data_IF_468247314124
#
_entry.id   IF_468247314124
#
_cell.length_a   1.000
_cell.length_b   1.000
_cell.length_c   1.000
_cell.angle_alpha   90.00
_cell.angle_beta   90.00
_cell.angle_gamma   90.00
#
_symmetry.space_group_name_H-M   'P 1'
#
loop_
_entity.id
_entity.type
_entity.pdbx_description
1 polymer ?
#
# COMPACT_ATOMS: atom_id res chain seq x y z
N UNK A 1 -16.73 2.19 71.04
CA UNK A 1 -15.64 1.01 70.77
C UNK A 1 -15.67 0.71 69.28
N UNK A 2 -14.35 0.67 68.45
CA UNK A 2 -14.42 0.75 67.29
C UNK A 2 -14.90 -1.26 66.47
N UNK A 3 -15.37 -1.50 66.21
CA UNK A 3 -15.10 -2.96 65.89
C UNK A 3 -14.68 -2.97 64.26
N UNK A 4 -12.93 -2.89 64.35
CA UNK A 4 -12.69 -3.03 62.87
C UNK A 4 -12.87 -4.65 62.60
N UNK A 5 -13.33 -4.85 61.63
CA UNK A 5 -13.82 -5.99 61.05
C UNK A 5 -12.48 -6.37 60.24
N UNK A 6 -12.24 -7.51 60.30
CA UNK A 6 -11.49 -8.55 60.39
C UNK A 6 -11.57 -9.04 58.81
N UNK A 7 -11.11 -8.06 57.60
CA UNK A 7 -11.16 -8.58 56.27
C UNK A 7 -10.40 -10.29 56.12
N UNK A 8 -11.40 -10.70 55.69
CA UNK A 8 -11.11 -12.03 55.34
C UNK A 8 -9.81 -12.00 54.34
N UNK A 9 -8.46 -12.64 54.81
CA UNK A 9 -7.82 -13.21 53.70
C UNK A 9 -7.89 -13.13 52.57
N UNK A 10 -8.63 -13.87 52.27
CA UNK A 10 -8.79 -15.24 51.43
C UNK A 10 -10.12 -14.28 50.46
N UNK A 11 -10.80 -13.75 50.89
CA UNK A 11 -12.14 -13.15 50.29
C UNK A 11 -11.14 -11.81 49.72
N UNK A 12 -10.30 -11.64 50.02
CA UNK A 12 -9.37 -10.24 49.51
C UNK A 12 -8.79 -10.70 47.97
N UNK A 13 -8.26 -12.17 48.23
CA UNK A 13 -7.51 -12.84 47.24
C UNK A 13 -8.73 -13.00 45.81
N UNK A 14 -9.75 -13.77 46.72
CA UNK A 14 -10.90 -14.02 45.53
C UNK A 14 -11.45 -12.52 44.35
N UNK A 15 -11.37 -11.27 45.55
CA UNK A 15 -11.74 -9.79 44.68
C UNK A 15 -10.65 -9.61 43.86
N UNK A 16 -9.01 -9.98 43.83
CA UNK A 16 -7.81 -9.29 43.69
C UNK A 16 -8.26 -10.62 41.98
N UNK A 17 -8.22 -11.67 42.41
CA UNK A 17 -8.69 -12.64 41.22
C UNK A 17 -9.61 -12.44 40.27
N UNK A 18 -10.57 -12.12 40.76
CA UNK A 18 -11.90 -12.02 39.91
C UNK A 18 -11.36 -9.99 39.34
N UNK A 19 -11.07 -9.36 39.75
CA UNK A 19 -10.88 -8.03 38.99
C UNK A 19 -9.61 -8.56 38.22
N UNK A 20 -8.62 -9.37 37.86
CA UNK A 20 -7.82 -9.85 37.21
C UNK A 20 -8.30 -10.04 36.11
N UNK A 21 -9.19 -11.06 35.88
CA UNK A 21 -9.77 -12.25 34.65
C UNK A 21 -10.66 -11.03 34.54
N UNK A 22 -11.59 -10.01 34.68
CA UNK A 22 -12.51 -9.39 34.10
C UNK A 22 -11.49 -8.30 33.79
N UNK A 23 -10.67 -7.36 33.81
CA UNK A 23 -9.35 -6.80 33.07
C UNK A 23 -8.60 -7.18 31.81
N UNK A 24 -8.78 -8.74 31.74
CA UNK A 24 -7.83 -9.88 31.18
C UNK A 24 -9.14 -9.85 29.84
N UNK A 25 -10.15 -10.09 30.00
CA UNK A 25 -11.27 -10.39 29.33
C UNK A 25 -11.42 -9.23 29.10
N UNK A 26 -11.91 -7.74 29.84
CA UNK A 26 -12.26 -6.52 28.86
C UNK A 26 -10.59 -6.15 27.69
N UNK A 27 -9.84 -6.04 27.70
CA UNK A 27 -8.38 -6.34 27.19
C UNK A 27 -8.58 -7.04 25.81
N UNK A 28 -9.14 -8.13 26.25
CA UNK A 28 -9.45 -9.28 24.80
C UNK A 28 -10.84 -8.47 23.75
N UNK A 29 -11.80 -8.23 24.19
CA UNK A 29 -12.70 -7.71 23.89
C UNK A 29 -12.42 -5.94 23.15
N UNK A 30 -11.44 -5.38 23.89
CA UNK A 30 -11.12 -4.34 23.23
C UNK A 30 -10.35 -4.44 21.94
N UNK A 31 -9.79 -5.59 22.22
CA UNK A 31 -8.92 -6.45 20.56
C UNK A 31 -9.50 -6.55 19.28
N UNK A 32 -10.45 -7.51 20.03
CA UNK A 32 -11.31 -7.58 18.77
C UNK A 32 -12.49 -6.49 18.13
N UNK A 33 -12.81 -5.75 19.30
CA UNK A 33 -13.36 -4.98 18.17
C UNK A 33 -12.56 -3.52 17.61
N UNK A 34 -11.40 -3.39 17.46
CA UNK A 34 -10.67 -3.48 16.61
C UNK A 34 -10.30 -3.53 15.43
N UNK A 35 -10.30 -4.86 15.75
CA UNK A 35 -10.12 -6.24 14.12
C UNK A 35 -11.36 -5.92 13.28
N UNK A 36 -12.44 -6.21 14.29
CA UNK A 36 -13.81 -6.15 13.58
C UNK A 36 -13.91 -4.18 12.59
N UNK A 37 -13.55 -3.43 13.72
CA UNK A 37 -13.70 -1.62 13.10
C UNK A 37 -12.38 -1.70 11.86
N UNK A 38 -11.64 -2.25 12.15
CA UNK A 38 -10.52 -2.13 10.99
C UNK A 38 -11.26 -2.92 9.70
N UNK A 39 -11.62 -3.98 9.38
CA UNK A 39 -12.43 -4.93 8.95
C UNK A 39 -13.75 -3.72 8.01
N UNK A 40 -14.28 -3.39 9.00
CA UNK A 40 -16.04 -2.71 8.46
C UNK A 40 -14.96 -0.95 7.90
N UNK A 41 -14.18 -0.59 8.65
CA UNK A 41 -13.32 0.58 7.68
C UNK A 41 -13.24 0.14 6.23
N UNK A 42 -12.04 -0.99 6.46
CA UNK A 42 -11.47 -1.41 5.10
C UNK A 42 -12.17 -1.45 3.71
N UNK A 43 -13.43 -2.22 4.23
CA UNK A 43 -14.40 -2.93 3.38
C UNK A 43 -15.66 -2.47 2.78
N UNK A 44 -15.39 -1.17 3.71
CA UNK A 44 -16.81 -0.07 3.58
C UNK A 44 -18.22 -0.70 4.39
N UNK A 45 -18.65 0.50 5.26
CA UNK A 45 -19.51 -0.34 6.07
C UNK A 45 -21.25 -0.42 5.47
N UNK A 46 -22.17 -1.20 5.25
CA UNK A 46 -23.20 -1.03 5.35
C UNK A 46 -24.18 -0.42 6.60
N UNK A 47 -23.30 0.32 7.82
CA UNK A 47 -24.68 0.72 8.59
C UNK A 47 -24.57 2.39 8.56
N UNK A 48 -25.61 2.93 9.13
CA UNK A 48 -26.79 3.96 8.71
C UNK A 48 -25.60 5.42 8.93
N UNK A 49 -24.51 5.36 9.38
CA UNK A 49 -23.53 6.79 9.46
C UNK A 49 -22.49 6.69 8.73
N UNK A 50 -22.76 6.91 7.30
CA UNK A 50 -21.70 7.39 6.61
C UNK A 50 -21.09 8.56 6.33
N UNK A 51 -19.76 8.35 6.48
CA UNK A 51 -19.49 10.10 6.28
C UNK A 51 -19.21 10.35 4.96
N UNK A 52 -19.88 11.62 4.57
CA UNK A 52 -20.71 12.21 3.67
C UNK A 52 -19.24 13.61 3.26
N UNK A 53 -18.98 13.62 4.13
CA UNK A 53 -17.62 14.86 4.23
C UNK A 53 -16.34 14.84 2.98
N UNK A 54 -15.83 13.41 3.73
CA UNK A 54 -14.77 13.08 2.64
C UNK A 54 -14.87 11.57 2.34
N UNK A 55 -13.57 10.96 1.25
CA UNK A 55 -13.66 9.45 1.59
C UNK A 55 -12.28 9.15 2.89
N UNK A 56 -12.93 8.17 2.90
CA UNK A 56 -12.41 7.64 4.19
C UNK A 56 -12.03 6.01 3.89
N UNK A 57 -11.16 5.07 4.50
CA UNK A 57 -10.88 3.46 4.16
C UNK A 57 -10.49 3.42 2.80
N UNK A 58 -11.65 2.02 3.05
CA UNK A 58 -11.59 1.35 2.19
C UNK A 58 -11.92 1.87 0.19
N UNK A 59 -12.90 3.41 0.78
CA UNK A 59 -13.34 3.69 -0.80
C UNK A 59 -12.64 5.26 -1.20
N UNK A 60 -11.50 5.46 -0.33
CA UNK A 60 -10.05 6.08 -0.39
C UNK A 60 -8.84 5.24 -1.02
N UNK A 61 -8.49 4.07 -0.92
CA UNK A 61 -7.95 3.09 -1.52
C UNK A 61 -8.37 2.87 -2.77
N UNK A 62 -9.78 2.62 -2.97
CA UNK A 62 -10.10 2.45 -4.45
C UNK A 62 -9.77 3.61 -5.18
N UNK A 63 -10.41 4.82 -4.93
CA UNK A 63 -10.08 5.98 -5.51
C UNK A 63 -8.53 6.07 -5.40
N UNK A 64 -7.51 5.80 -4.72
CA UNK A 64 -6.25 5.93 -5.17
C UNK A 64 -6.02 4.92 -6.39
N UNK A 65 -6.40 3.95 -6.83
CA UNK A 65 -6.07 3.03 -7.96
C UNK A 65 -6.61 2.99 -8.92
N UNK A 66 -8.06 4.02 -8.96
CA UNK A 66 -8.85 3.93 -9.90
C UNK A 66 -8.41 5.62 -10.21
N UNK A 67 -8.58 6.28 -9.85
CA UNK A 67 -8.46 7.71 -10.24
C UNK A 67 -6.73 7.51 -10.23
N UNK A 68 -6.26 8.09 -8.97
CA UNK A 68 -4.85 8.68 -8.69
C UNK A 68 -3.92 7.83 -8.96
N UNK A 69 -3.73 6.51 -9.48
CA UNK A 69 -2.71 5.86 -10.10
C UNK A 69 -2.95 5.86 -11.43
N UNK A 70 -3.77 6.12 -12.35
CA UNK A 70 -4.17 6.25 -13.55
C UNK A 70 -3.44 7.75 -14.00
N UNK A 71 -3.99 8.82 -13.19
CA UNK A 71 -3.24 9.93 -13.38
C UNK A 71 -2.44 10.55 -13.17
N UNK A 72 -1.07 9.16 -12.18
CA UNK A 72 0.38 9.72 -11.59
C UNK A 72 0.77 8.83 -12.83
N UNK A 73 0.04 7.90 -14.05
CA UNK A 73 0.33 7.33 -15.22
C UNK A 73 0.70 8.45 -16.59
N UNK A 74 -0.45 9.05 -16.25
CA UNK A 74 -1.17 9.92 -17.66
C UNK A 74 -0.02 11.04 -17.69
N UNK A 75 0.18 11.51 -16.06
CA UNK A 75 1.05 12.88 -15.93
C UNK A 75 2.63 12.64 -16.38
N UNK A 76 2.75 11.01 -16.38
CA UNK A 76 4.30 10.93 -17.21
C UNK A 76 4.07 11.55 -18.58
N UNK A 77 3.86 12.27 -19.25
CA UNK A 77 4.02 12.93 -20.58
C UNK A 77 5.12 12.79 -20.92
N UNK A 78 5.23 12.62 -22.47
CA UNK A 78 6.62 12.73 -23.13
C UNK A 78 6.47 13.94 -24.48
N UNK A 79 7.56 14.21 -24.23
CA UNK A 79 7.79 15.35 -24.93
C UNK A 79 7.80 14.73 -26.44
N UNK A 80 6.93 15.00 -27.55
CA UNK A 80 7.43 13.97 -28.47
C UNK A 80 8.42 14.34 -29.48
N UNK A 81 8.92 15.59 -29.32
CA UNK A 81 9.83 16.33 -30.11
C UNK A 81 11.20 15.84 -29.49
N UNK A 82 10.79 15.80 -28.27
CA UNK A 82 12.60 14.79 -27.05
C UNK A 82 12.57 13.63 -27.76
N UNK A 83 11.23 12.88 -27.58
CA UNK A 83 11.48 11.55 -27.73
C UNK A 83 11.50 11.49 -28.97
N UNK A 84 11.32 11.82 -30.40
CA UNK A 84 12.24 11.95 -31.70
C UNK A 84 13.65 12.41 -31.87
N UNK A 85 13.80 12.73 -30.99
CA UNK A 85 15.25 13.32 -31.28
C UNK A 85 16.57 12.26 -30.28
N UNK A 86 15.63 11.65 -29.68
CA UNK A 86 16.07 10.49 -28.99
C UNK A 86 16.31 9.08 -29.52
N UNK A 87 15.36 8.65 -30.31
CA UNK A 87 14.86 7.70 -31.28
C UNK A 87 15.83 8.33 -32.24
N UNK A 88 16.34 8.91 -33.42
CA UNK A 88 16.71 9.61 -34.08
C UNK A 88 18.43 9.18 -33.57
N UNK A 89 18.64 10.02 -32.66
CA UNK A 89 20.30 9.32 -31.85
C UNK A 89 20.40 8.27 -31.36
N UNK A 90 19.51 7.25 -30.67
CA UNK A 90 19.59 5.84 -30.24
C UNK A 90 20.01 5.24 -32.00
N UNK A 91 19.36 5.53 -33.27
CA UNK A 91 19.01 4.66 -34.29
C UNK A 91 21.25 4.72 -34.93
N UNK A 92 21.34 6.05 -34.86
CA UNK A 92 22.81 6.64 -35.43
C UNK A 92 23.89 5.86 -34.41
N UNK A 93 23.74 5.79 -33.33
CA UNK A 93 24.23 5.18 -31.63
C UNK A 93 24.85 3.64 -32.28
N UNK A 94 23.49 3.17 -32.55
CA UNK A 94 23.61 1.78 -32.71
C UNK A 94 24.07 1.39 -33.78
N UNK A 95 24.07 2.20 -35.01
CA UNK A 95 24.47 1.63 -36.13
C UNK A 95 26.16 2.17 -36.37
N UNK A 96 26.28 2.99 -35.60
CA UNK A 96 28.21 3.16 -35.37
C UNK A 96 28.95 3.57 -36.62
N UNK A 97 29.48 2.88 -36.96
CA UNK A 97 30.27 2.73 -38.01
C UNK A 97 29.82 1.99 -39.48
N UNK A 98 28.63 1.21 -39.39
CA UNK A 98 28.64 0.73 -40.20
C UNK A 98 27.24 1.04 -41.33
N UNK A 99 26.90 0.92 -42.51
CA UNK A 99 26.17 1.11 -43.53
C UNK A 99 24.75 -0.27 -42.85
N UNK A 100 23.91 0.42 -41.84
CA UNK A 100 22.97 -0.37 -41.43
C UNK A 100 21.65 -0.59 -42.21
N UNK A 101 21.43 -1.94 -42.55
CA UNK A 101 20.38 -1.95 -43.30
C UNK A 101 18.96 -2.41 -42.44
N UNK A 102 19.15 -3.01 -41.10
CA UNK A 102 18.29 -3.61 -39.89
C UNK A 102 18.50 -3.26 -38.56
N UNK A 103 18.55 -1.74 -38.67
CA UNK A 103 18.60 -1.52 -36.82
C UNK A 103 17.53 -0.54 -35.95
N UNK A 104 16.22 -0.91 -37.08
CA UNK A 104 15.13 -0.60 -36.09
C UNK A 104 15.14 -1.29 -34.55
N UNK A 105 15.26 -2.46 -34.51
CA UNK A 105 14.74 -3.27 -33.40
C UNK A 105 15.51 -3.08 -32.22
N UNK A 106 17.06 -2.74 -32.24
CA UNK A 106 17.33 -2.58 -31.12
C UNK A 106 17.53 -1.03 -30.98
N UNK A 107 17.24 -0.28 -31.65
CA UNK A 107 16.64 1.19 -31.31
C UNK A 107 15.52 0.86 -30.62
N UNK A 108 14.13 0.67 -31.04
CA UNK A 108 12.82 0.45 -30.52
C UNK A 108 13.17 -0.21 -29.04
N UNK A 109 13.97 -1.34 -29.18
CA UNK A 109 13.74 -2.34 -28.26
C UNK A 109 14.38 -0.94 -26.77
N UNK A 110 15.64 -0.57 -26.60
CA UNK A 110 16.26 0.62 -26.07
C UNK A 110 15.03 1.45 -25.53
N UNK A 111 14.60 2.03 -26.52
CA UNK A 111 13.49 3.51 -26.30
C UNK A 111 12.55 3.26 -25.46
N UNK A 112 11.77 1.83 -25.47
CA UNK A 112 10.43 1.54 -25.18
C UNK A 112 10.92 0.88 -23.26
N UNK A 113 12.39 0.44 -23.50
CA UNK A 113 12.53 0.05 -22.41
C UNK A 113 12.74 0.97 -21.26
N UNK A 114 13.60 2.10 -21.69
CA UNK A 114 13.34 3.50 -21.00
C UNK A 114 12.25 3.77 -20.59
N UNK A 115 11.23 3.77 -21.62
CA UNK A 115 10.26 4.19 -20.88
C UNK A 115 8.65 3.32 -20.09
N UNK A 116 9.38 2.19 -20.19
CA UNK A 116 8.64 0.93 -19.12
C UNK A 116 9.33 1.45 -17.82
N UNK A 117 10.69 1.76 -17.74
CA UNK A 117 11.75 1.83 -16.76
C UNK A 117 11.10 3.13 -15.88
N UNK A 118 10.31 4.17 -16.61
CA UNK A 118 9.74 5.24 -15.41
C UNK A 118 8.84 5.03 -14.85
N UNK A 119 8.01 4.06 -14.90
CA UNK A 119 6.83 3.34 -14.17
C UNK A 119 6.93 3.15 -12.97
N UNK A 120 8.11 2.79 -12.60
CA UNK A 120 8.82 2.35 -11.61
C UNK A 120 8.33 3.39 -10.46
N UNK A 121 8.31 5.08 -10.64
CA UNK A 121 8.06 6.04 -9.35
C UNK A 121 6.30 6.23 -9.43
N UNK A 122 5.74 5.68 -10.30
CA UNK A 122 4.51 6.13 -10.13
C UNK A 122 3.70 4.83 -9.26
N UNK A 123 4.41 3.66 -9.94
CA UNK A 123 4.18 2.22 -8.84
C UNK A 123 4.59 2.40 -7.20
N UNK A 124 5.80 3.09 -6.93
CA UNK A 124 6.35 2.98 -5.71
C UNK A 124 5.08 4.13 -4.93
N UNK A 125 5.05 5.14 -5.70
CA UNK A 125 3.98 6.22 -5.30
C UNK A 125 2.91 5.71 -4.88
N UNK A 126 2.29 5.20 -5.21
CA UNK A 126 0.71 4.31 -4.80
C UNK A 126 0.49 3.30 -3.56
N UNK A 127 1.89 2.79 -3.69
CA UNK A 127 2.25 1.68 -2.52
C UNK A 127 1.83 2.75 -1.09
N UNK A 128 2.82 4.02 -1.22
CA UNK A 128 3.43 4.95 -0.61
C UNK A 128 2.25 5.81 0.12
N UNK A 129 1.09 6.04 -0.83
CA UNK A 129 -0.40 6.58 -0.52
C UNK A 129 -0.81 5.65 0.16
N UNK A 130 -0.96 4.12 -0.35
CA UNK A 130 -2.01 3.32 0.01
C UNK A 130 -1.89 3.12 1.83
N UNK A 131 -0.16 3.37 2.04
CA UNK A 131 0.18 3.17 3.20
C UNK A 131 -0.30 3.89 4.26
N UNK A 132 0.23 5.28 3.92
CA UNK A 132 -0.24 6.48 4.51
C UNK A 132 -2.09 6.30 4.84
N UNK A 133 -2.68 6.11 4.14
CA UNK A 133 -4.36 5.62 4.35
C UNK A 133 -4.34 4.29 5.23
N UNK A 134 -3.83 3.65 5.38
CA UNK A 134 -3.85 2.61 6.41
C UNK A 134 -3.22 2.64 8.07
N UNK A 135 -2.32 3.37 7.52
CA UNK A 135 -2.18 4.00 8.97
C UNK A 135 -2.87 4.96 9.62
N UNK A 136 -3.81 5.69 8.81
CA UNK A 136 -5.11 6.33 9.35
C UNK A 136 -6.10 5.74 10.03
N UNK A 137 -5.88 4.55 8.80
CA UNK A 137 -7.51 3.61 9.46
C UNK A 137 -6.76 2.96 10.80
N UNK A 138 -5.57 2.71 11.05
CA UNK A 138 -5.21 2.25 12.06
C UNK A 138 -5.44 2.99 13.31
N UNK A 139 -4.75 4.25 12.85
CA UNK A 139 -4.86 4.81 14.16
C UNK A 139 -6.80 5.54 14.69
N UNK A 140 -7.78 5.51 13.55
CA UNK A 140 -8.55 5.56 13.92
C UNK A 140 -9.47 4.28 14.64
N UNK A 141 -8.93 3.44 14.63
CA UNK A 141 -9.60 1.94 15.24
C UNK A 141 -8.85 1.70 16.69
N UNK A 142 -7.52 2.45 16.73
CA UNK A 142 -7.10 2.27 17.80
C UNK A 142 -7.77 3.05 19.25
N UNK A 143 -8.65 4.06 18.86
CA UNK A 143 -9.37 5.34 19.49
C UNK A 143 -9.87 4.31 20.59
N UNK A 144 -10.85 2.51 19.67
CA UNK A 144 -11.67 1.71 20.50
C UNK A 144 -10.49 1.12 21.66
N UNK A 145 -9.35 1.10 21.88
CA UNK A 145 -8.52 0.43 22.80
C UNK A 145 -7.46 1.84 23.84
N UNK A 146 -8.50 2.97 23.65
CA UNK A 146 -7.93 4.41 24.21
C UNK A 146 -8.24 4.36 26.01
N UNK A 147 -8.77 3.38 26.55
CA UNK A 147 -8.94 2.72 27.60
C UNK A 147 -7.63 2.12 28.77
N UNK A 148 -6.82 1.46 27.64
CA UNK A 148 -5.73 0.77 28.10
C UNK A 148 -4.64 1.57 26.96
N UNK A 149 -4.02 2.48 27.25
CA UNK A 149 -2.94 3.27 26.70
C UNK A 149 -1.70 2.32 26.21
N UNK A 150 -1.62 1.70 27.32
CA UNK A 150 0.03 1.13 26.97
C UNK A 150 -0.51 -0.24 26.03
N UNK A 151 -1.50 -0.79 25.80
CA UNK A 151 -2.06 -2.12 25.06
C UNK A 151 -2.26 -1.01 24.01
N UNK A 152 -2.98 -0.32 23.75
CA UNK A 152 -2.71 0.87 22.41
C UNK A 152 -1.76 1.32 21.60
N UNK A 153 -0.63 1.47 22.55
CA UNK A 153 0.74 2.00 22.00
C UNK A 153 1.52 0.78 21.43
N UNK A 154 1.18 -0.49 21.94
CA UNK A 154 1.82 -1.99 21.60
C UNK A 154 0.80 -2.47 20.45
N UNK A 155 -0.10 -2.17 20.43
CA UNK A 155 -0.91 -2.77 19.32
C UNK A 155 -0.26 -2.01 17.99
N UNK A 156 -0.67 -0.42 18.05
CA UNK A 156 -0.02 0.08 17.20
C UNK A 156 1.28 -0.06 16.66
N UNK A 157 2.39 0.21 17.38
CA UNK A 157 3.72 -0.29 17.25
C UNK A 157 3.96 -1.46 16.35
N UNK A 158 3.18 -2.53 16.31
CA UNK A 158 3.09 -3.65 16.15
C UNK A 158 2.33 -3.87 14.62
N UNK A 159 1.10 -3.49 14.53
CA UNK A 159 0.60 -3.37 13.13
C UNK A 159 1.63 -2.47 12.37
N UNK A 160 1.98 -1.05 12.57
CA UNK A 160 2.48 -0.38 12.06
C UNK A 160 4.19 -1.24 11.52
N UNK A 161 4.28 -1.52 12.10
CA UNK A 161 5.80 -2.26 11.70
C UNK A 161 5.37 -3.74 11.07
N UNK A 162 4.29 -4.37 11.04
CA UNK A 162 4.22 -5.19 10.19
C UNK A 162 3.43 -4.24 8.93
N UNK A 163 3.06 -3.04 8.54
CA UNK A 163 2.53 -2.58 7.69
C UNK A 163 3.96 -2.51 6.81
N UNK A 164 4.73 -1.55 7.41
CA UNK A 164 5.99 -1.23 7.05
C UNK A 164 6.89 -2.45 6.63
N UNK A 165 6.77 -3.87 7.03
CA UNK A 165 7.64 -4.68 6.19
C UNK A 165 6.79 -5.20 5.25
N UNK A 166 5.40 -5.35 4.61
CA UNK A 166 4.49 -5.53 4.02
C UNK A 166 4.89 -4.58 2.84
N UNK A 167 4.68 -3.57 2.91
CA UNK A 167 5.28 -2.34 2.24
C UNK A 167 6.61 -2.78 1.27
N UNK A 168 7.47 -3.05 2.39
CA UNK A 168 8.82 -2.73 1.67
C UNK A 168 8.91 -4.43 0.10
N UNK A 169 8.13 -5.17 1.24
CA UNK A 169 8.02 -6.47 0.27
C UNK A 169 7.41 -6.31 -0.83
N UNK A 170 5.80 -5.28 -0.75
CA UNK A 170 5.35 -5.05 -2.21
C UNK A 170 6.58 -3.84 -3.03
N UNK A 171 6.96 -3.29 -2.42
CA UNK A 171 7.70 -2.81 -3.43
C UNK A 171 9.16 -3.70 -4.16
N UNK A 172 9.50 -4.50 -3.21
CA UNK A 172 10.73 -5.51 -4.05
C UNK A 172 9.65 -6.07 -5.22
N UNK A 173 8.71 -7.08 -4.77
CA UNK A 173 8.40 -7.10 -5.75
C UNK A 173 7.18 -6.90 -6.96
N UNK A 174 6.99 -5.51 -6.68
CA UNK A 174 6.78 -4.43 -8.26
C UNK A 174 8.25 -3.93 -8.79
N UNK A 175 9.29 -3.88 -8.03
CA UNK A 175 10.51 -3.92 -9.02
C UNK A 175 10.75 -5.01 -9.52
N UNK A 176 10.48 -6.46 -8.93
CA UNK A 176 10.80 -7.29 -9.80
C UNK A 176 9.99 -7.81 -11.11
N UNK A 177 8.84 -7.02 -10.69
CA UNK A 177 7.55 -6.83 -11.96
C UNK A 177 8.10 -5.39 -13.37
N UNK A 178 8.60 -5.14 -12.69
CA UNK A 178 8.95 -3.80 -13.55
C UNK A 178 10.30 -4.36 -14.79
N UNK A 179 11.12 -5.31 -13.79
CA UNK A 179 12.47 -5.98 -14.17
C UNK A 179 11.56 -7.15 -15.63
N UNK A 180 11.19 -7.67 -15.05
CA UNK A 180 10.21 -8.91 -16.04
C UNK A 180 9.76 -8.12 -17.33
N UNK A 181 9.04 -7.05 -17.14
CA UNK A 181 8.64 -5.93 -18.21
C UNK A 181 9.73 -6.00 -19.18
N UNK A 182 11.29 -5.44 -18.44
CA UNK A 182 12.23 -4.72 -19.02
C UNK A 182 13.23 -5.86 -19.61
N UNK A 183 12.70 -7.39 -19.60
CA UNK A 183 13.38 -8.41 -19.73
C UNK A 183 13.70 -9.03 -21.20
N UNK A 184 12.28 -8.73 -21.50
CA UNK A 184 11.74 -8.57 -23.13
C UNK A 184 10.27 -8.38 -23.80
N UNK A 185 10.02 -7.75 -25.15
CA UNK A 185 9.60 -7.47 -25.33
C UNK A 185 8.52 -8.06 -26.84
N UNK A 186 7.55 -8.07 -25.98
CA UNK A 186 6.67 -9.16 -26.69
C UNK A 186 5.80 -8.26 -28.01
N UNK A 187 6.82 -8.90 -29.04
CA UNK A 187 5.99 -8.15 -30.54
C UNK A 187 5.24 -9.18 -30.99
N UNK A 188 4.78 -10.21 -30.85
CA UNK A 188 4.11 -10.82 -31.00
C UNK A 188 2.41 -10.85 -30.21
N UNK A 189 2.30 -10.03 -29.17
CA UNK A 189 1.04 -9.40 -28.77
C UNK A 189 -0.01 -8.98 -29.52
N UNK A 190 -1.12 -9.74 -29.61
CA UNK A 190 -2.28 -9.20 -30.53
C UNK A 190 -2.83 -7.30 -30.70
N UNK A 191 -2.28 -6.61 -29.31
CA UNK A 191 -2.52 -5.34 -29.45
C UNK A 191 -1.10 -4.62 -30.32
N UNK A 192 -0.21 -5.06 -30.98
CA UNK A 192 1.03 -4.77 -31.15
C UNK A 192 0.70 -4.64 -32.64
N UNK A 193 0.45 -3.47 -33.38
CA UNK A 193 0.34 -3.25 -34.57
C UNK A 193 1.44 -2.38 -35.28
N UNK A 194 2.32 -3.87 -35.34
CA UNK A 194 3.92 -3.00 -35.76
C UNK A 194 4.56 -3.63 -37.08
N UNK A 195 4.21 -4.88 -37.27
CA UNK A 195 4.95 -5.38 -38.61
C UNK A 195 3.32 -5.79 -39.39
N UNK A 196 2.19 -5.46 -39.92
CA UNK A 196 0.99 -5.69 -40.54
C UNK A 196 1.84 -6.64 -41.79
N UNK A 197 1.55 -7.58 -42.22
CA UNK A 197 1.42 -8.18 -43.82
C UNK A 197 0.91 -7.23 -44.83
#
# INVERSE_FOLDING_TARGET
MCSFGRINRNEYIEDIQTAYYENVSEGIRMIQHFAIGFEKILEGSRSDDVNTAELSGGAKINCLFHERFPYEIVKMEFDEIELRREIAIAIVNIHGVRIGLFTPDLAFDAIVKKQIARLREPCMKIVDLVVNELSNIIHTCADSISRFPRLREVVERLITSHVGKREMACKDQLSVYIDCQLSYMNTNHEDFIGFAK
#
